data_IF_991583232410
#
_entry.id   IF_991583232410
#
_cell.length_a   1.000
_cell.length_b   1.000
_cell.length_c   1.000
_cell.angle_alpha   90.00
_cell.angle_beta   90.00
_cell.angle_gamma   90.00
#
_symmetry.space_group_name_H-M   'P 1'
#
loop_
_entity.id
_entity.type
_entity.pdbx_description
1 polymer ?
#
# COMPACT_ATOMS: atom_id res chain seq x y z
N UNK A 1 11.18 -19.66 -15.39
CA UNK A 1 9.93 -19.58 -14.25
C UNK A 1 10.10 -20.48 -13.27
N UNK A 2 9.46 -21.20 -13.55
CA UNK A 2 9.45 -22.52 -12.29
C UNK A 2 10.59 -22.55 -11.42
N UNK A 3 11.45 -22.29 -11.80
CA UNK A 3 12.86 -22.84 -11.16
C UNK A 3 12.94 -21.45 -10.17
N UNK A 4 12.94 -20.28 -10.54
CA UNK A 4 12.52 -19.23 -9.99
C UNK A 4 11.52 -19.03 -8.52
N UNK A 5 10.55 -19.34 -8.98
CA UNK A 5 9.51 -19.55 -8.32
C UNK A 5 9.62 -20.60 -7.16
N UNK A 6 10.18 -22.02 -6.86
CA UNK A 6 10.75 -22.74 -6.15
C UNK A 6 11.69 -22.05 -5.24
N UNK A 7 12.37 -21.32 -5.91
CA UNK A 7 13.32 -21.10 -4.87
C UNK A 7 13.19 -19.54 -4.43
N UNK A 8 12.58 -18.43 -5.19
CA UNK A 8 12.45 -17.33 -3.79
C UNK A 8 10.90 -17.72 -3.01
N UNK A 9 10.05 -17.69 -3.50
CA UNK A 9 8.93 -18.16 -2.51
C UNK A 9 8.90 -18.78 -1.28
N UNK A 10 9.39 -20.04 -1.62
CA UNK A 10 9.95 -20.41 -0.21
C UNK A 10 10.64 -20.31 0.55
N UNK A 11 11.92 -19.56 0.39
CA UNK A 11 12.79 -18.57 0.91
C UNK A 11 12.57 -17.40 1.61
N UNK A 12 11.35 -16.92 1.24
CA UNK A 12 10.43 -15.98 1.65
C UNK A 12 9.43 -15.79 2.45
N UNK A 13 9.20 -17.33 2.52
CA UNK A 13 7.57 -17.52 3.29
C UNK A 13 7.90 -16.77 4.67
N UNK A 14 6.92 -16.21 5.05
CA UNK A 14 6.80 -15.88 5.95
C UNK A 14 7.57 -14.50 6.50
N UNK A 15 8.20 -14.05 5.81
CA UNK A 15 9.07 -12.67 5.71
C UNK A 15 8.88 -11.69 4.71
N UNK A 16 7.25 -12.15 4.27
CA UNK A 16 6.72 -10.60 3.36
C UNK A 16 5.41 -10.95 3.34
N UNK A 17 5.14 -9.71 3.64
CA UNK A 17 3.38 -9.26 3.73
C UNK A 17 2.55 -9.86 2.09
N UNK A 18 3.02 -9.72 0.97
CA UNK A 18 2.53 -10.18 -0.28
C UNK A 18 4.03 -10.16 -0.96
N UNK A 19 3.34 -10.77 -2.45
CA UNK A 19 3.86 -10.46 -3.35
C UNK A 19 3.34 -10.03 -4.71
N UNK A 20 4.13 -9.53 -5.62
CA UNK A 20 3.14 -8.93 -6.53
C UNK A 20 3.88 -9.89 -7.76
N UNK A 21 2.63 -10.96 -8.03
CA UNK A 21 3.51 -11.94 -8.76
C UNK A 21 3.58 -12.00 -10.41
N UNK A 22 2.62 -10.72 -10.90
CA UNK A 22 3.15 -10.78 -12.00
C UNK A 22 2.81 -8.96 -12.07
N UNK A 23 3.89 -8.40 -12.55
CA UNK A 23 4.16 -6.53 -12.86
C UNK A 23 3.87 -6.47 -13.93
N UNK A 24 2.82 -5.26 -14.40
CA UNK A 24 2.96 -4.43 -15.10
C UNK A 24 2.05 -5.88 -16.94
N UNK A 25 1.28 -6.59 -16.50
CA UNK A 25 0.96 -7.42 -17.22
C UNK A 25 -0.09 -6.25 -18.55
N UNK A 26 -0.34 -5.03 -18.75
CA UNK A 26 -1.42 -3.97 -19.05
C UNK A 26 -0.72 -3.54 -20.01
N UNK A 27 0.97 -3.43 -20.06
CA UNK A 27 2.22 -2.80 -20.67
C UNK A 27 3.21 -3.92 -21.06
N UNK A 28 3.33 -5.11 -20.67
CA UNK A 28 4.27 -6.07 -20.91
C UNK A 28 3.75 -7.32 -21.16
N UNK A 29 3.42 -8.43 -22.07
CA UNK A 29 2.88 -9.50 -21.45
C UNK A 29 3.69 -10.38 -22.56
N UNK A 30 5.15 -10.61 -22.01
CA UNK A 30 6.53 -11.14 -22.32
C UNK A 30 5.96 -13.03 -22.10
N UNK A 31 5.28 -13.53 -21.10
CA UNK A 31 5.01 -14.63 -21.00
C UNK A 31 4.43 -15.21 -21.42
N UNK A 32 2.62 -14.15 -21.59
CA UNK A 32 1.80 -14.84 -21.91
C UNK A 32 1.84 -14.98 -23.91
N UNK A 33 2.81 -14.16 -24.50
CA UNK A 33 3.01 -14.55 -25.86
C UNK A 33 3.60 -15.38 -26.03
N UNK A 34 4.26 -15.91 -25.18
CA UNK A 34 5.49 -17.24 -25.40
C UNK A 34 4.77 -18.65 -25.20
N UNK A 35 4.01 -18.24 -23.86
CA UNK A 35 3.34 -19.91 -23.36
C UNK A 35 1.84 -19.89 -23.05
N UNK A 36 1.36 -18.75 -22.95
CA UNK A 36 -0.45 -18.64 -23.97
C UNK A 36 -0.70 -17.86 -22.61
N UNK A 37 -1.88 -17.17 -22.84
CA UNK A 37 -2.85 -16.52 -21.35
C UNK A 37 -2.56 -17.25 -20.43
N UNK A 38 -2.87 -18.54 -19.94
CA UNK A 38 -3.12 -19.27 -19.06
C UNK A 38 -1.72 -19.53 -18.05
N UNK A 39 -0.85 -19.27 -18.94
CA UNK A 39 0.30 -18.95 -17.84
C UNK A 39 0.31 -18.02 -16.40
N UNK A 40 -0.41 -16.70 -16.87
CA UNK A 40 -0.79 -15.74 -16.14
C UNK A 40 -1.49 -16.50 -14.54
N UNK A 41 -2.79 -17.17 -14.57
CA UNK A 41 -3.27 -17.73 -14.01
C UNK A 41 -2.47 -19.24 -13.34
N UNK A 42 -1.65 -19.90 -13.99
CA UNK A 42 -1.03 -20.76 -13.83
C UNK A 42 0.40 -20.15 -12.11
N UNK A 43 1.00 -19.15 -12.51
CA UNK A 43 1.92 -18.43 -12.13
C UNK A 43 1.17 -18.43 -10.08
N UNK A 44 -0.25 -17.36 -10.27
CA UNK A 44 -0.53 -17.88 -8.78
C UNK A 44 -0.69 -18.88 -8.50
N UNK A 45 -1.61 -20.14 -8.84
CA UNK A 45 -1.23 -20.92 -8.72
C UNK A 45 -0.04 -22.02 -8.26
N UNK A 46 0.66 -21.63 -8.75
CA UNK A 46 2.09 -21.92 -8.20
C UNK A 46 2.79 -21.23 -7.24
N UNK A 47 2.33 -19.68 -7.07
CA UNK A 47 2.52 -18.83 -5.62
C UNK A 47 2.21 -19.35 -4.51
N UNK A 48 1.09 -20.02 -4.42
CA UNK A 48 0.03 -20.11 -4.12
C UNK A 48 0.05 -21.76 -3.11
N UNK A 49 0.71 -23.00 -4.28
CA UNK A 49 1.06 -24.04 -3.48
C UNK A 49 2.88 -23.97 -2.66
N UNK A 50 3.36 -22.59 -3.21
CA UNK A 50 4.94 -22.61 -2.58
C UNK A 50 4.52 -21.78 -1.18
N UNK A 51 3.65 -20.73 -0.92
CA UNK A 51 3.22 -19.96 0.32
C UNK A 51 1.42 -19.66 0.16
N UNK A 52 1.01 -20.69 1.19
CA UNK A 52 -1.02 -21.11 1.11
C UNK A 52 -1.14 -19.56 2.08
N UNK A 53 -0.29 -18.91 2.38
CA UNK A 53 -1.19 -17.56 3.37
C UNK A 53 0.08 -16.18 3.08
N UNK A 54 0.52 -15.89 2.15
CA UNK A 54 0.96 -14.88 1.62
C UNK A 54 -0.26 -14.49 0.86
N UNK A 55 -0.16 -12.98 0.67
CA UNK A 55 -0.91 -12.19 -0.71
C UNK A 55 -0.53 -12.52 -1.28
N UNK A 56 -1.29 -12.39 -2.16
CA UNK A 56 -0.39 -12.44 -4.10
C UNK A 56 -1.44 -11.74 -4.79
N UNK A 57 -0.68 -10.42 -5.22
CA UNK A 57 -1.17 -8.99 -6.11
C UNK A 57 -0.76 -9.24 -7.44
N UNK A 58 -2.10 -8.67 -8.32
CA UNK A 58 -1.40 -8.17 -9.59
C UNK A 58 -0.88 -7.10 -9.16
N UNK A 59 0.39 -5.90 -9.80
CA UNK A 59 0.57 -4.95 -9.91
C UNK A 59 0.92 -4.14 -11.82
N UNK A 60 0.34 -3.30 -11.51
CA UNK A 60 1.05 -2.40 -12.78
C UNK A 60 0.87 -0.60 -12.34
N UNK A 61 1.23 -0.03 -13.22
CA UNK A 61 1.54 1.54 -13.14
C UNK A 61 0.22 1.71 -14.10
N UNK A 62 -0.19 3.58 -14.44
CA UNK A 62 -1.24 3.70 -15.05
C UNK A 62 -2.90 3.51 -14.92
N UNK A 63 -2.95 2.83 -13.64
CA UNK A 63 -3.80 2.61 -12.88
C UNK A 63 -5.08 3.50 -12.48
N UNK A 64 -4.28 4.38 -12.05
CA UNK A 64 -4.82 5.75 -11.18
C UNK A 64 -4.30 7.10 -11.14
N UNK A 65 -3.15 6.87 -12.03
CA UNK A 65 -2.20 8.14 -12.16
C UNK A 65 -2.45 8.99 -12.77
N UNK A 66 -2.05 8.32 -14.65
CA UNK A 66 -2.51 8.45 -15.75
C UNK A 66 -2.94 7.48 -16.60
N UNK A 67 -4.35 7.34 -17.07
CA UNK A 67 -5.03 6.71 -17.82
C UNK A 67 -5.18 6.54 -19.33
N UNK A 68 -4.47 5.49 -19.98
CA UNK A 68 -4.80 5.70 -21.17
C UNK A 68 -5.85 4.88 -21.80
N UNK A 69 -5.53 4.43 -23.21
CA UNK A 69 -6.41 3.37 -23.96
C UNK A 69 -6.34 1.72 -23.65
N UNK A 70 -5.10 1.32 -23.17
CA UNK A 70 -4.31 0.41 -22.89
C UNK A 70 -4.34 -0.29 -21.05
N UNK A 71 -4.08 0.85 -20.62
CA UNK A 71 -4.02 0.92 -18.95
C UNK A 71 -4.88 1.82 -18.35
N UNK A 72 -5.85 1.21 -17.39
CA UNK A 72 -6.95 2.56 -16.99
C UNK A 72 -7.66 1.08 -15.84
N UNK A 73 -8.42 1.76 -14.84
CA UNK A 73 -8.97 1.01 -13.54
C UNK A 73 -9.87 0.30 -14.36
N UNK A 74 -10.69 0.18 -15.38
CA UNK A 74 -11.85 -0.58 -16.11
C UNK A 74 -10.71 -2.26 -16.76
N UNK A 75 -9.94 -1.59 -17.72
CA UNK A 75 -8.88 -2.42 -18.07
C UNK A 75 -8.75 -3.62 -16.82
N UNK A 76 -7.42 -2.99 -16.04
CA UNK A 76 -7.46 -3.35 -14.84
C UNK A 76 -8.31 -4.82 -14.19
N UNK A 77 -9.00 -4.05 -13.78
CA UNK A 77 -10.06 -4.45 -13.09
C UNK A 77 -10.56 -5.85 -14.15
N UNK A 78 -10.72 -6.04 -15.42
CA UNK A 78 -10.87 -6.97 -16.26
C UNK A 78 -9.91 -7.75 -15.85
N UNK A 79 -8.86 -7.28 -16.11
CA UNK A 79 -7.74 -8.49 -15.68
C UNK A 79 -7.58 -9.35 -14.62
N UNK A 80 -7.71 -8.54 -13.28
CA UNK A 80 -8.01 -9.03 -12.14
C UNK A 80 -9.28 -10.04 -12.18
N UNK A 81 -10.23 -10.34 -13.19
CA UNK A 81 -11.75 -10.77 -12.68
C UNK A 81 -11.14 -11.66 -13.47
N UNK A 82 -10.58 -12.00 -14.93
CA UNK A 82 -10.57 -12.82 -15.89
C UNK A 82 -9.02 -13.87 -15.05
N UNK A 83 -8.13 -13.32 -14.45
CA UNK A 83 -7.45 -14.19 -13.50
C UNK A 83 -8.02 -15.26 -12.04
N UNK A 84 -9.31 -14.49 -11.41
CA UNK A 84 -9.95 -15.68 -10.96
C UNK A 84 -11.33 -16.31 -11.46
N UNK A 85 -11.73 -15.78 -12.71
CA UNK A 85 -12.42 -16.86 -13.14
C UNK A 85 -11.23 -17.94 -13.92
N UNK A 86 -10.05 -17.88 -13.99
CA UNK A 86 -9.48 -18.94 -14.82
C UNK A 86 -8.88 -19.52 -13.21
N UNK A 87 -8.96 -19.65 -12.05
CA UNK A 87 -8.59 -19.73 -11.02
C UNK A 87 -7.58 -19.52 -10.51
N UNK A 88 -6.69 -18.13 -10.83
CA UNK A 88 -5.87 -18.04 -9.90
C UNK A 88 -6.48 -17.05 -8.70
N UNK A 89 -5.77 -17.47 -7.32
CA UNK A 89 -6.28 -16.90 -6.40
C UNK A 89 -5.12 -15.35 -6.11
N UNK A 90 -5.71 -14.32 -6.86
CA UNK A 90 -5.63 -13.32 -6.65
C UNK A 90 -6.16 -12.94 -5.36
N UNK A 91 -5.42 -12.05 -4.24
CA UNK A 91 -5.77 -11.80 -3.05
C UNK A 91 -5.60 -9.89 -3.23
N UNK A 92 -5.00 -9.12 -3.79
CA UNK A 92 -4.82 -7.93 -3.74
C UNK A 92 -4.81 -7.14 -5.15
N UNK A 93 -4.62 -6.18 -5.13
CA UNK A 93 -4.50 -5.15 -6.56
C UNK A 93 -3.47 -4.14 -5.86
N UNK A 94 -2.17 -4.12 -6.46
CA UNK A 94 -1.05 -2.95 -6.15
C UNK A 94 -1.65 -1.93 -7.47
N UNK A 95 -1.58 -0.83 -7.39
CA UNK A 95 -1.75 0.43 -8.08
C UNK A 95 0.05 0.90 -7.48
N UNK A 96 0.75 0.95 -8.57
CA UNK A 96 2.12 1.49 -9.18
C UNK A 96 2.70 2.55 -7.97
N UNK A 97 1.08 4.07 -8.09
CA UNK A 97 1.22 5.56 -8.02
C UNK A 97 2.09 5.98 -8.35
N UNK A 98 2.70 6.15 -9.65
CA UNK A 98 3.95 6.46 -10.04
C UNK A 98 3.06 7.76 -10.66
N UNK A 99 2.86 9.32 -10.00
CA UNK A 99 2.06 10.20 -10.83
C UNK A 99 3.72 11.22 -11.37
N UNK A 100 3.26 11.94 -12.65
CA UNK A 100 3.83 13.23 -13.33
C UNK A 100 3.18 14.15 -13.13
N UNK A 101 3.49 15.36 -12.22
CA UNK A 101 2.86 16.89 -12.19
C UNK A 101 1.88 16.28 -11.08
N UNK A 102 1.04 17.14 -11.21
CA UNK A 102 -0.49 17.20 -10.05
C UNK A 102 -1.66 16.67 -10.21
N UNK A 103 -1.71 16.18 -9.09
CA UNK A 103 -2.80 14.42 -8.78
C UNK A 103 -3.53 14.92 -9.47
N UNK A 104 -5.13 14.54 -9.76
CA UNK A 104 -6.40 14.51 -9.67
C UNK A 104 -6.87 13.78 -8.71
N UNK A 105 -7.38 14.23 -7.38
CA UNK A 105 -7.53 13.70 -6.36
C UNK A 105 -8.87 13.34 -6.83
N UNK A 106 -9.98 14.14 -7.76
CA UNK A 106 -11.22 13.32 -7.91
C UNK A 106 -11.11 12.35 -8.56
N UNK A 107 -10.37 12.00 -9.66
CA UNK A 107 -9.81 10.78 -10.51
C UNK A 107 -9.32 9.71 -9.71
N UNK A 108 -8.02 10.20 -8.79
CA UNK A 108 -7.68 8.81 -8.31
C UNK A 108 -8.82 8.24 -7.30
N UNK A 109 -9.96 9.11 -6.39
CA UNK A 109 -10.94 8.72 -5.84
C UNK A 109 -11.87 7.90 -6.98
N UNK A 110 -12.28 8.24 -7.94
CA UNK A 110 -13.10 7.47 -8.94
C UNK A 110 -12.51 6.72 -9.21
N UNK A 111 -11.05 5.64 -9.51
CA UNK A 111 -10.57 4.93 -9.91
C UNK A 111 -10.50 4.10 -8.72
N UNK A 112 -9.60 4.30 -7.44
CA UNK A 112 -10.12 3.49 -6.07
C UNK A 112 -11.36 3.08 -6.05
N UNK A 113 -12.30 4.27 -6.35
CA UNK A 113 -13.80 3.06 -6.21
C UNK A 113 -14.39 2.26 -7.42
N UNK A 114 -13.30 2.45 -8.47
CA UNK A 114 -13.65 1.29 -9.64
C UNK A 114 -13.00 0.11 -9.28
N UNK A 115 -11.81 0.01 -9.16
CA UNK A 115 -10.88 -0.71 -8.26
C UNK A 115 -11.49 -1.77 -7.48
N UNK A 116 -12.16 -1.05 -6.23
CA UNK A 116 -13.06 -1.56 -5.07
C UNK A 116 -13.75 -2.51 -5.60
N UNK A 117 -13.99 -2.60 -6.65
CA UNK A 117 -15.33 -3.37 -7.25
C UNK A 117 -14.96 -4.74 -7.09
N UNK A 118 -13.22 -4.99 -7.18
CA UNK A 118 -13.07 -6.17 -7.04
C UNK A 118 -13.02 -7.21 -5.96
N UNK A 119 -13.63 -6.26 -4.68
CA UNK A 119 -13.88 -6.13 -3.45
C UNK A 119 -12.59 -7.23 -2.67
N UNK A 120 -11.08 -6.75 -3.37
CA UNK A 120 -9.55 -6.99 -3.03
C UNK A 120 -9.18 -6.17 -2.30
N UNK A 121 -8.46 -5.79 -1.39
CA UNK A 121 -7.60 -4.77 -0.64
C UNK A 121 -6.57 -4.01 -1.96
N UNK A 122 -6.58 -2.51 -1.77
CA UNK A 122 -5.80 -2.35 -2.95
C UNK A 122 -4.46 -1.53 -2.02
N UNK A 123 -3.27 -1.39 -2.81
CA UNK A 123 -2.17 -0.85 -2.10
C UNK A 123 -2.13 0.09 -3.15
N UNK A 124 -1.05 1.08 -3.15
CA UNK A 124 -0.82 1.90 -3.51
C UNK A 124 0.87 1.82 -3.22
N UNK A 125 1.67 0.94 -4.35
CA UNK A 125 2.94 -0.17 -4.21
C UNK A 125 4.05 0.39 -4.45
N UNK A 126 4.09 1.63 -4.91
CA UNK A 126 5.21 2.37 -5.54
C UNK A 126 4.89 3.85 -5.76
N UNK A 127 4.24 4.44 -4.74
CA UNK A 127 3.73 5.84 -4.91
C UNK A 127 4.92 6.99 -4.67
N UNK A 128 5.47 8.04 -5.98
CA UNK A 128 6.04 8.68 -6.13
C UNK A 128 5.48 10.13 -7.72
N UNK A 129 6.28 10.94 -6.94
CA UNK A 129 6.15 12.41 -7.94
C UNK A 129 7.49 13.10 -8.93
N UNK A 130 6.64 12.64 -9.94
CA UNK A 130 7.92 13.08 -11.20
C UNK A 130 7.43 14.27 -11.64
N UNK A 131 8.26 15.32 -12.59
CA UNK A 131 7.97 16.25 -13.56
C UNK A 131 6.79 17.55 -12.54
N UNK A 132 8.15 17.84 -10.73
CA UNK A 132 7.35 18.68 -10.16
C UNK A 132 8.14 19.69 -10.34
N UNK A 133 7.62 21.52 -9.52
CA UNK A 133 8.58 21.97 -10.41
C UNK A 133 9.02 22.30 -8.88
N UNK A 134 9.42 21.68 -7.75
CA UNK A 134 9.97 22.20 -6.15
C UNK A 134 10.27 20.81 -5.34
N UNK A 135 10.78 20.36 -4.36
CA UNK A 135 10.60 19.57 -3.18
C UNK A 135 9.50 19.98 -2.84
N UNK A 136 8.82 21.49 -2.35
CA UNK A 136 7.82 21.64 -1.26
C UNK A 136 6.24 21.11 -2.34
N UNK A 137 6.48 21.75 -3.17
CA UNK A 137 5.17 21.05 -4.30
C UNK A 137 5.07 19.44 -4.61
N UNK A 138 6.20 18.93 -4.75
CA UNK A 138 5.86 17.16 -4.03
C UNK A 138 5.75 17.25 -2.83
N UNK A 139 6.02 17.55 -2.15
CA UNK A 139 5.59 17.60 -0.57
C UNK A 139 3.86 17.66 -0.66
N UNK A 140 3.52 18.50 -1.39
CA UNK A 140 2.09 18.46 -0.85
C UNK A 140 1.32 17.93 -1.70
N UNK A 141 2.06 17.27 -3.04
CA UNK A 141 0.87 16.68 -3.48
C UNK A 141 1.26 15.26 -3.02
N UNK A 142 2.39 14.47 -2.49
CA UNK A 142 2.44 13.24 -1.90
C UNK A 142 1.48 13.17 -1.19
N UNK A 143 1.40 14.44 0.47
CA UNK A 143 0.11 14.74 1.16
C UNK A 143 -1.05 14.46 0.98
N UNK A 144 -1.66 15.10 -0.52
CA UNK A 144 -2.79 15.13 -0.95
C UNK A 144 -3.04 13.68 -1.06
N UNK A 145 -2.41 12.82 -2.42
CA UNK A 145 -2.75 11.62 -2.24
C UNK A 145 -2.78 10.57 -0.89
N UNK A 146 -1.84 10.78 -0.27
CA UNK A 146 -1.68 9.85 0.58
C UNK A 146 -2.75 10.18 1.82
N UNK A 147 -3.54 11.02 1.92
CA UNK A 147 -4.38 11.67 2.69
C UNK A 147 -5.87 10.73 1.90
N UNK A 148 -6.40 11.37 0.39
CA UNK A 148 -7.53 10.78 0.15
C UNK A 148 -7.19 9.21 -0.08
N UNK A 149 -5.72 8.53 -0.43
CA UNK A 149 -5.65 6.84 -0.46
C UNK A 149 -6.49 6.44 1.16
N UNK A 150 -5.75 7.00 2.10
CA UNK A 150 -6.35 6.74 3.69
C UNK A 150 -7.28 6.69 4.01
N UNK A 151 -8.09 7.91 3.61
CA UNK A 151 -9.38 7.93 3.28
C UNK A 151 -10.49 6.86 2.66
N UNK A 152 -9.94 6.07 1.47
CA UNK A 152 -10.51 5.12 1.00
C UNK A 152 -10.50 3.88 1.85
N UNK A 153 -12.02 3.12 2.12
CA UNK A 153 -12.08 1.76 2.47
C UNK A 153 -11.38 0.46 2.16
N UNK A 154 -11.00 0.41 0.92
CA UNK A 154 -10.40 -0.47 0.26
C UNK A 154 -9.15 -0.22 -0.01
N UNK A 155 -8.20 0.84 0.96
CA UNK A 155 -6.78 1.05 0.26
C UNK A 155 -6.32 0.13 1.87
N UNK A 156 -5.45 -0.70 1.65
CA UNK A 156 -4.67 -1.34 2.79
C UNK A 156 -3.48 -1.12 3.03
N UNK A 157 -2.61 -0.36 2.16
CA UNK A 157 -1.43 -0.46 2.13
C UNK A 157 -0.64 1.03 1.40
N UNK A 158 -0.02 1.63 1.69
CA UNK A 158 0.84 2.70 0.76
C UNK A 158 2.08 2.74 0.69
N UNK A 159 2.91 2.41 0.12
CA UNK A 159 4.56 2.35 -0.25
C UNK A 159 4.86 3.38 -1.31
N UNK A 160 5.84 4.12 -0.30
CA UNK A 160 6.87 4.86 -1.38
C UNK A 160 7.71 4.54 -2.64
N UNK A 161 7.61 4.92 -3.75
CA UNK A 161 8.80 4.20 -4.38
C UNK A 161 10.40 4.95 -3.57
N UNK A 162 10.99 4.94 -2.79
CA UNK A 162 11.88 5.66 -2.42
C UNK A 162 13.49 4.33 -2.21
N UNK A 163 14.60 4.96 -3.01
CA UNK A 163 15.86 4.10 -2.80
C UNK A 163 16.60 5.08 -1.83
N UNK A 164 17.53 4.17 -1.30
CA UNK A 164 18.68 4.60 -0.53
C UNK A 164 19.40 5.53 -1.92
N UNK A 165 20.33 6.72 -1.20
CA UNK A 165 21.38 7.45 -2.05
C UNK A 165 22.17 6.63 -2.96
N UNK A 166 22.98 6.05 -2.90
CA UNK A 166 23.90 5.09 -3.96
C UNK A 166 22.78 4.96 -5.28
N UNK A 167 21.69 4.54 -4.96
CA UNK A 167 20.70 4.25 -5.72
C UNK A 167 20.00 5.00 -6.87
N UNK A 168 19.45 6.61 -5.88
CA UNK A 168 19.34 7.52 -6.31
C UNK A 168 20.36 8.38 -7.10
N UNK A 169 21.47 8.31 -7.35
CA UNK A 169 22.41 9.02 -8.18
C UNK A 169 22.60 7.87 -9.62
N UNK A 170 22.67 6.67 -9.47
CA UNK A 170 22.41 5.31 -10.49
C UNK A 170 21.47 5.57 -11.91
N UNK A 171 20.57 5.63 -11.06
CA UNK A 171 18.56 6.14 -12.20
C UNK A 171 18.45 7.80 -12.59
N UNK A 172 19.60 8.50 -12.01
CA UNK A 172 19.60 10.25 -12.92
C UNK A 172 20.63 9.53 -13.84
N UNK A 173 21.29 9.09 -14.15
CA UNK A 173 22.66 9.06 -15.58
C UNK A 173 22.11 8.35 -16.17
N UNK A 174 21.57 7.43 -15.73
CA UNK A 174 20.99 5.95 -17.00
C UNK A 174 19.54 6.37 -18.10
N UNK A 175 18.54 7.11 -17.21
CA UNK A 175 17.21 7.01 -18.00
C UNK A 175 16.69 8.35 -17.37
N UNK A 176 17.06 9.83 -17.82
CA UNK A 176 16.24 10.65 -17.34
C UNK A 176 14.74 11.08 -17.64
N UNK A 177 14.28 9.77 -18.65
CA UNK A 177 12.49 9.77 -18.29
C UNK A 177 11.74 8.71 -17.37
N UNK A 178 12.57 7.91 -16.59
CA UNK A 178 12.29 7.07 -15.97
C UNK A 178 11.98 7.93 -14.31
N UNK A 179 10.82 7.31 -13.74
CA UNK A 179 10.34 7.93 -12.41
C UNK A 179 11.59 7.75 -11.38
N UNK A 180 12.02 8.86 -10.94
CA UNK A 180 13.10 8.58 -10.10
C UNK A 180 13.08 8.16 -8.55
N UNK A 181 13.40 6.65 -8.09
CA UNK A 181 12.98 6.73 -6.85
C UNK A 181 13.73 7.63 -5.79
N UNK A 182 13.88 8.78 -6.04
CA UNK A 182 14.24 9.96 -5.41
C UNK A 182 12.93 10.63 -5.31
N UNK A 183 12.01 10.38 -5.94
CA UNK A 183 10.77 11.77 -5.83
C UNK A 183 9.71 11.24 -4.96
N UNK A 184 9.88 10.04 -4.29
CA UNK A 184 9.70 10.21 -3.08
C UNK A 184 10.41 10.12 -2.28
N UNK A 185 11.25 10.87 -1.92
CA UNK A 185 12.16 10.55 -0.67
C UNK A 185 12.03 11.12 0.48
N UNK A 186 12.11 10.93 1.83
CA UNK A 186 11.55 11.71 2.86
C UNK A 186 12.71 12.20 3.58
N UNK A 187 14.17 12.05 3.06
CA UNK A 187 15.03 12.76 3.64
C UNK A 187 15.71 13.23 2.77
N UNK A 188 16.69 14.44 2.91
CA UNK A 188 17.75 14.35 2.32
C UNK A 188 19.44 13.93 2.14
N UNK A 189 19.83 14.29 1.32
CA UNK A 189 21.34 13.55 1.09
C UNK A 189 22.04 13.79 2.97
N UNK A 190 21.67 13.98 4.02
CA UNK A 190 22.33 14.05 5.76
C UNK A 190 21.43 13.47 6.11
N UNK A 191 20.28 12.81 5.85
CA UNK A 191 19.17 11.98 6.71
C UNK A 191 18.52 12.69 7.62
N UNK A 192 18.31 13.75 6.82
CA UNK A 192 17.45 14.84 8.12
C UNK A 192 15.54 14.77 6.99
N UNK A 193 14.79 14.97 7.99
CA UNK A 193 13.46 15.05 7.22
C UNK A 193 13.63 16.09 6.13
N UNK A 194 13.30 16.48 4.84
CA UNK A 194 12.86 17.48 4.04
C UNK A 194 11.53 17.70 4.34
N UNK A 195 10.74 18.72 3.22
CA UNK A 195 9.50 18.78 3.52
C UNK A 195 8.59 17.76 3.42
N UNK A 196 9.13 16.48 2.29
CA UNK A 196 7.90 15.64 2.35
C UNK A 196 8.47 15.03 3.68
N UNK A 197 9.16 14.72 4.03
CA UNK A 197 9.52 14.01 5.47
C UNK A 197 9.17 13.97 6.56
N UNK A 198 8.82 15.79 7.02
CA UNK A 198 8.10 16.33 8.08
C UNK A 198 6.84 16.16 8.03
N UNK A 199 6.10 16.51 6.53
CA UNK A 199 4.77 15.79 6.65
C UNK A 199 4.23 14.48 6.70
N UNK A 200 5.17 14.06 6.50
CA UNK A 200 4.91 12.26 6.56
C UNK A 200 4.90 12.08 8.05
N UNK A 201 6.03 12.65 9.23
CA UNK A 201 5.58 12.42 10.36
C UNK A 201 4.36 13.27 10.64
N UNK A 202 3.76 14.39 10.43
CA UNK A 202 3.01 14.95 10.73
C UNK A 202 1.98 14.13 10.95
N UNK A 203 1.53 13.72 9.39
CA UNK A 203 0.31 12.49 9.26
C UNK A 203 0.11 11.48 10.41
N UNK A 204 1.53 10.47 10.27
CA UNK A 204 2.04 9.46 11.27
C UNK A 204 1.42 10.01 12.37
N UNK A 205 1.51 11.29 13.03
CA UNK A 205 0.88 11.27 14.34
C UNK A 205 -0.56 11.80 14.44
N UNK A 206 -0.97 12.36 13.53
CA UNK A 206 -2.09 12.63 12.94
C UNK A 206 -3.42 11.43 13.16
N UNK A 207 -2.90 10.37 12.08
CA UNK A 207 -3.52 9.27 11.74
C UNK A 207 -2.86 7.84 12.73
N UNK A 208 -2.84 8.23 14.06
CA UNK A 208 -2.70 7.54 15.63
C UNK A 208 -3.39 8.13 16.89
N UNK A 209 -4.07 7.14 17.43
CA UNK A 209 -4.49 7.42 18.38
C UNK A 209 -4.34 7.52 19.54
N UNK A 210 -3.73 8.54 20.53
CA UNK A 210 -2.96 8.73 21.82
C UNK A 210 -4.17 9.52 23.00
N UNK A 211 -4.55 8.45 23.84
CA UNK A 211 -5.92 8.79 24.84
C UNK A 211 -5.22 8.47 26.08
N UNK A 212 -5.15 9.17 27.19
CA UNK A 212 -4.93 9.37 28.49
C UNK A 212 -6.37 9.67 29.10
N UNK A 213 -6.79 9.09 30.45
CA UNK A 213 -7.84 10.00 31.09
C UNK A 213 -8.07 8.82 32.50
N UNK A 214 -8.36 9.22 33.54
CA UNK A 214 -8.77 8.90 34.48
C UNK A 214 -10.29 8.81 34.96
N UNK A 215 -10.80 7.74 35.69
CA UNK A 215 -12.16 7.00 35.35
C UNK A 215 -12.38 6.58 37.03
N UNK A 216 -13.48 6.36 37.25
CA UNK A 216 -13.61 5.47 38.38
C UNK A 216 -13.94 4.13 38.37
N UNK A 217 -14.07 3.33 39.52
CA UNK A 217 -14.29 1.75 38.92
C UNK A 217 -15.82 1.65 38.56
N UNK A 218 -15.47 0.38 37.19
CA UNK A 218 -17.41 0.30 36.59
C UNK A 218 -17.89 1.14 35.21
N UNK A 219 -17.00 2.29 35.65
CA UNK A 219 -17.69 3.62 34.61
C UNK A 219 -16.49 3.39 33.43
N UNK A 220 -16.82 3.43 31.70
CA UNK A 220 -16.41 3.01 31.07
C UNK A 220 -15.67 4.57 30.45
N UNK A 221 -14.17 4.57 29.85
CA UNK A 221 -13.92 5.44 29.11
C UNK A 221 -14.05 4.99 27.16
N UNK A 222 -14.36 6.37 26.80
CA UNK A 222 -14.95 6.47 25.50
C UNK A 222 -14.04 7.31 24.53
N UNK A 223 -13.40 6.61 23.38
CA UNK A 223 -12.67 7.71 22.66
C UNK A 223 -12.58 7.17 21.39
N UNK A 224 -12.43 7.88 20.19
CA UNK A 224 -12.55 7.51 18.90
C UNK A 224 -11.00 7.11 18.56
N UNK A 225 -11.07 5.91 17.48
CA UNK A 225 -9.55 5.25 17.43
C UNK A 225 -9.47 5.18 16.28
N UNK A 226 -8.16 5.43 15.28
CA UNK A 226 -7.81 4.59 13.92
C UNK A 226 -7.59 3.69 14.01
N UNK A 227 -8.09 2.46 12.77
CA UNK A 227 -8.03 1.21 12.50
C UNK A 227 -6.45 0.81 13.28
N UNK A 228 -6.42 -0.26 13.93
CA UNK A 228 -5.05 -0.59 14.42
C UNK A 228 -4.91 -1.06 15.57
N UNK A 229 -3.26 -1.92 15.78
CA UNK A 229 -3.08 -2.58 17.36
C UNK A 229 -2.74 -1.30 18.33
N UNK A 230 -3.44 -1.58 19.30
CA UNK A 230 -3.29 -0.84 20.23
C UNK A 230 -3.04 -1.29 21.34
N UNK A 231 -2.63 -0.53 22.72
CA UNK A 231 -1.61 -0.70 23.71
C UNK A 231 -1.92 -0.30 24.88
N UNK A 232 -2.88 -0.93 25.58
CA UNK A 232 -3.64 -0.04 27.33
C UNK A 232 -2.77 -0.29 27.98
N UNK A 233 -2.60 1.14 28.76
CA UNK A 233 -1.96 0.57 30.17
C UNK A 233 -2.90 1.17 31.10
N UNK A 234 -3.31 0.44 32.44
CA UNK A 234 -4.00 1.62 33.27
C UNK A 234 -3.90 1.14 34.97
N UNK A 235 -3.92 2.01 35.73
CA UNK A 235 -3.01 1.89 36.61
C UNK A 235 -4.16 2.57 38.19
N UNK A 236 -3.98 1.52 38.43
CA UNK A 236 -4.74 1.58 40.28
C UNK A 236 -4.45 1.16 41.33
N UNK A 237 -4.07 2.26 42.77
CA UNK A 237 -4.28 1.70 44.06
C UNK A 237 -2.32 0.83 43.78
N UNK A 238 -1.62 1.83 42.74
CA UNK A 238 -0.04 1.45 42.95
C UNK A 238 0.38 -0.14 42.05
N UNK A 239 -0.99 -0.79 41.45
CA UNK A 239 -0.71 -1.78 40.55
C UNK A 239 -1.25 -0.89 38.83
N UNK A 240 -0.12 -1.61 37.91
CA UNK A 240 -0.69 -1.87 36.66
C UNK A 240 -0.42 -2.74 35.79
N UNK A 241 -1.70 -2.58 34.77
CA UNK A 241 -1.79 -4.04 33.94
C UNK A 241 -1.85 -3.63 33.02
N UNK A 242 -1.24 -4.23 31.25
CA UNK A 242 -1.32 -4.15 30.38
C UNK A 242 -1.93 -5.01 29.63
N UNK A 243 -2.57 -4.55 28.78
CA UNK A 243 -2.81 -5.09 27.37
C UNK A 243 -3.05 -4.80 25.70
N UNK A 244 -3.42 -5.52 24.83
CA UNK A 244 -3.14 -5.10 23.84
C UNK A 244 -4.43 -5.39 23.03
N UNK A 245 -4.82 -5.05 22.41
CA UNK A 245 -6.29 -5.09 21.26
C UNK A 245 -5.76 -4.77 20.32
N UNK A 246 -6.63 -4.99 19.22
CA UNK A 246 -6.76 -4.74 17.92
C UNK A 246 -8.42 -3.92 17.46
N UNK A 247 -8.16 -2.55 16.95
CA UNK A 247 -9.53 -1.88 16.69
C UNK A 247 -9.49 -2.49 15.18
N UNK A 248 -10.57 -2.75 14.23
CA UNK A 248 -10.52 -3.51 13.32
C UNK A 248 -11.25 -2.06 12.18
N UNK A 249 -10.80 -2.37 10.77
CA UNK A 249 -11.34 -1.17 10.21
C UNK A 249 -13.26 -1.49 10.17
N UNK A 250 -13.81 -0.31 9.84
CA UNK A 250 -15.19 0.23 9.67
C UNK A 250 -16.08 1.21 11.32
N UNK A 251 -17.35 1.51 10.93
CA UNK A 251 -17.69 2.65 11.74
C UNK A 251 -18.56 1.72 13.17
N UNK A 252 -17.54 1.19 14.18
CA UNK A 252 -18.75 0.03 14.81
C UNK A 252 -17.94 0.66 16.45
N UNK A 253 -18.52 -0.04 17.14
CA UNK A 253 -18.18 0.12 18.89
C UNK A 253 -17.47 -0.74 19.49
N UNK A 254 -16.27 -1.04 19.66
CA UNK A 254 -15.51 -1.89 20.51
C UNK A 254 -15.46 -1.76 21.95
N UNK A 255 -15.77 -2.55 22.73
CA UNK A 255 -15.86 -2.74 23.87
C UNK A 255 -14.21 -3.45 24.41
N UNK A 256 -13.00 -2.68 24.89
CA UNK A 256 -12.69 -3.23 25.70
C UNK A 256 -12.25 -3.41 26.85
N UNK A 257 -12.83 -4.72 27.75
CA UNK A 257 -12.35 -4.59 29.00
C UNK A 257 -10.75 -5.17 30.14
N UNK A 258 -10.46 -4.18 30.85
CA UNK A 258 -9.35 -4.14 31.10
C UNK A 258 -9.83 -4.62 32.62
N UNK A 259 -9.23 -6.24 32.96
CA UNK A 259 -9.09 -5.89 34.56
C UNK A 259 -8.26 -6.22 35.32
N UNK A 260 -8.10 -5.23 36.40
CA UNK A 260 -7.16 -4.89 37.22
C UNK A 260 -6.71 -6.12 38.09
#
# INVERSE_FOLDING_TARGET
MQRRMNSAVPRYRDKVQHWDVINEPLHGNYFGQRLGEDVHSWMFKAARALDPNVQLFLNDYNTVEQCDRGANPEVYLEKVWNLNASGAPVTGIGVEAHYSGEPQLVRLKHDLNRLAMAKLPIWLTELDFSEVESDDQRADYLEAVMRESFAHPSVAGIVLWSAGRSTCAYYKDIDPGMCNPCDACLADSSFKDNEAGRRYQALRAEWSTHFARRTRLGLPLSFTAFHGRYRVRVSFRGQQVERFFDVPKGAGRLNVAVQL
#
